data_IF_409444331440
#
_entry.id   IF_409444331440
#
_cell.length_a   1.000
_cell.length_b   1.000
_cell.length_c   1.000
_cell.angle_alpha   90.00
_cell.angle_beta   90.00
_cell.angle_gamma   90.00
#
_symmetry.space_group_name_H-M   'P 1'
#
loop_
_entity.id
_entity.type
_entity.pdbx_description
1 polymer ?
#
# COMPACT_ATOMS: atom_id res chain seq x y z
N UNK A 1 2.02 -1.15 -19.05
CA UNK A 1 0.18 -1.12 -18.44
C UNK A 1 0.26 -1.64 -17.37
N UNK A 2 0.88 -0.91 -16.02
CA UNK A 2 0.35 -1.20 -14.80
C UNK A 2 -1.22 -1.42 -14.83
N UNK A 3 -1.61 -2.81 -14.89
CA UNK A 3 -3.30 -2.72 -14.68
C UNK A 3 -3.78 -1.86 -13.67
N UNK A 4 -4.44 -0.51 -13.29
CA UNK A 4 -5.33 -0.38 -12.35
C UNK A 4 -5.92 -0.98 -11.80
N UNK A 5 -5.80 -1.91 -11.05
CA UNK A 5 -6.89 -2.88 -10.27
C UNK A 5 -8.11 -1.88 -9.42
N UNK A 6 -9.19 -2.08 -9.86
CA UNK A 6 -10.48 -1.24 -9.17
C UNK A 6 -9.34 -1.40 -7.58
N UNK A 7 -9.94 -0.14 -6.67
CA UNK A 7 -10.17 -0.13 -5.52
C UNK A 7 -10.40 -1.30 -4.80
N UNK A 8 -10.21 -2.44 -3.40
CA UNK A 8 -11.23 -3.00 -2.68
C UNK A 8 -12.32 -1.70 -2.31
N UNK A 9 -13.80 -2.42 -2.12
CA UNK A 9 -14.51 -1.39 -1.59
C UNK A 9 -13.93 -0.81 -0.69
N UNK A 10 -12.77 -1.02 0.51
CA UNK A 10 -12.18 -0.13 1.23
C UNK A 10 -11.71 0.92 1.04
N UNK A 11 -11.54 1.18 -0.14
CA UNK A 11 -10.32 1.74 -1.40
C UNK A 11 -9.23 1.06 -0.94
N UNK A 12 -8.64 0.31 -0.50
CA UNK A 12 -8.08 -0.54 -0.22
C UNK A 12 -7.28 -0.77 -1.77
N UNK A 13 -5.70 -0.83 -1.91
CA UNK A 13 -4.91 -1.55 -3.15
C UNK A 13 -4.81 -2.75 -3.45
N UNK A 14 -5.04 -3.40 -2.47
CA UNK A 14 -4.71 -4.84 -2.47
C UNK A 14 -6.15 -5.82 -1.72
N UNK A 15 -6.30 -6.69 -2.05
CA UNK A 15 -7.69 -6.72 -1.37
C UNK A 15 -7.33 -7.84 0.02
N UNK A 16 -8.23 -8.21 0.89
CA UNK A 16 -7.62 -9.67 1.91
C UNK A 16 -7.44 -10.44 1.05
N UNK A 17 -8.14 -11.34 0.39
CA UNK A 17 -8.20 -12.70 0.09
C UNK A 17 -6.88 -12.72 -0.89
N UNK A 18 -6.39 -11.50 -1.75
CA UNK A 18 -4.70 -11.70 -2.16
C UNK A 18 -3.88 -11.68 -1.10
N UNK A 19 -4.17 -10.27 0.05
CA UNK A 19 -3.40 -10.71 1.04
C UNK A 19 -2.65 -11.59 2.01
N UNK A 20 -3.99 -12.62 1.96
CA UNK A 20 -3.58 -13.81 2.80
C UNK A 20 -3.17 -14.68 1.90
N UNK A 21 -3.57 -14.78 0.37
CA UNK A 21 -2.58 -15.46 -0.97
C UNK A 21 -1.29 -15.52 -0.95
N UNK A 22 -0.71 -13.79 -0.45
CA UNK A 22 0.58 -13.48 -0.50
C UNK A 22 1.51 -14.11 0.80
N UNK A 23 0.66 -13.82 1.41
CA UNK A 23 1.26 -14.29 2.75
C UNK A 23 1.45 -15.48 3.26
N UNK A 24 0.76 -16.56 2.38
CA UNK A 24 1.20 -18.52 2.63
C UNK A 24 2.43 -18.68 1.66
N UNK A 25 2.72 -17.72 0.59
CA UNK A 25 3.42 -17.83 -0.42
C UNK A 25 5.25 -17.41 -0.32
N UNK A 26 5.03 -16.38 0.62
CA UNK A 26 5.71 -15.70 1.20
C UNK A 26 6.63 -16.49 2.32
N UNK A 27 6.04 -16.95 3.37
CA UNK A 27 6.10 -18.12 4.21
C UNK A 27 6.95 -19.24 3.70
N UNK A 28 6.31 -20.10 2.46
CA UNK A 28 6.41 -20.76 1.48
C UNK A 28 8.12 -20.90 1.15
N UNK A 29 8.10 -19.56 0.84
CA UNK A 29 9.34 -19.41 0.08
C UNK A 29 10.33 -18.95 1.01
N UNK A 30 10.21 -18.22 1.89
CA UNK A 30 11.18 -18.36 3.25
C UNK A 30 11.75 -19.05 3.74
N UNK A 31 10.55 -20.48 4.39
CA UNK A 31 10.68 -21.47 4.44
C UNK A 31 11.79 -22.61 3.77
N UNK A 32 12.17 -22.72 2.12
CA UNK A 32 12.90 -23.33 1.52
C UNK A 32 13.87 -22.69 1.12
N UNK A 33 14.04 -21.43 1.66
CA UNK A 33 15.92 -20.34 1.46
C UNK A 33 16.54 -21.04 2.79
N UNK A 34 16.62 -22.42 3.17
CA UNK A 34 17.79 -23.02 3.90
C UNK A 34 19.01 -23.26 3.31
N UNK A 35 19.74 -22.79 3.79
CA UNK A 35 20.04 -21.90 5.29
C UNK A 35 20.31 -20.65 5.35
N UNK A 36 20.08 -19.91 4.45
CA UNK A 36 20.37 -18.50 4.38
C UNK A 36 19.12 -17.87 5.16
N UNK A 37 18.34 -18.60 5.55
CA UNK A 37 16.73 -18.09 6.17
C UNK A 37 16.21 -19.28 7.19
N UNK A 38 16.11 -18.85 8.32
CA UNK A 38 15.32 -19.62 9.44
C UNK A 38 14.46 -18.77 9.99
N UNK A 39 13.11 -19.59 10.26
CA UNK A 39 11.90 -18.96 11.00
C UNK A 39 12.54 -19.44 12.50
N UNK A 40 12.20 -18.29 13.31
CA UNK A 40 12.40 -18.26 14.79
C UNK A 40 11.71 -18.87 15.91
N UNK A 41 10.39 -18.37 15.05
CA UNK A 41 8.61 -18.66 15.24
C UNK A 41 7.82 -20.13 14.35
N UNK A 42 6.74 -20.35 14.96
CA UNK A 42 6.45 -20.97 14.23
C UNK A 42 5.41 -20.64 12.60
N UNK A 43 5.59 -21.66 11.34
CA UNK A 43 4.90 -20.42 10.05
C UNK A 43 3.46 -19.51 10.25
N UNK A 44 3.10 -20.45 10.64
CA UNK A 44 1.61 -19.75 11.09
C UNK A 44 1.56 -18.35 11.55
N UNK A 45 2.34 -18.34 12.93
CA UNK A 45 3.13 -16.66 13.68
C UNK A 45 4.05 -15.60 12.81
N UNK A 46 4.57 -15.79 12.15
CA UNK A 46 5.32 -15.42 10.90
C UNK A 46 4.59 -15.10 9.81
N UNK A 47 3.21 -16.04 9.26
CA UNK A 47 2.68 -15.88 8.46
C UNK A 47 1.57 -14.56 8.94
N UNK A 48 1.06 -14.32 10.30
CA UNK A 48 0.12 -13.71 10.83
C UNK A 48 0.58 -11.90 11.00
N UNK A 49 1.56 -12.25 11.37
CA UNK A 49 2.84 -10.91 11.67
C UNK A 49 2.84 -10.63 9.78
N UNK A 50 3.29 -11.02 8.94
CA UNK A 50 3.65 -10.29 7.35
C UNK A 50 2.07 -9.52 7.36
N UNK A 51 0.91 -10.49 7.47
CA UNK A 51 -0.70 -9.67 7.27
C UNK A 51 -0.49 -9.06 8.19
N UNK A 52 -0.07 -8.65 9.29
CA UNK A 52 -0.17 -7.57 10.02
C UNK A 52 0.22 -6.61 9.44
N UNK A 53 1.37 -6.58 8.96
CA UNK A 53 2.49 -5.77 8.50
C UNK A 53 2.00 -4.93 7.13
N UNK A 54 1.16 -5.64 6.14
CA UNK A 54 0.53 -5.71 4.90
C UNK A 54 -0.46 -4.92 5.50
N UNK A 55 -1.61 -4.76 6.19
CA UNK A 55 -2.30 -4.33 7.14
C UNK A 55 -2.16 -2.84 7.50
N UNK A 56 -0.90 -2.61 7.86
CA UNK A 56 -0.62 -1.70 8.55
C UNK A 56 0.10 -0.79 7.25
N UNK A 57 0.81 -0.85 6.62
CA UNK A 57 1.38 -0.08 5.55
C UNK A 57 -0.14 0.33 4.09
N UNK A 58 -0.96 -0.81 4.10
CA UNK A 58 -2.07 -0.31 3.12
C UNK A 58 -2.72 0.53 3.87
N UNK A 59 -2.86 0.79 5.24
CA UNK A 59 -3.75 2.07 5.63
C UNK A 59 -3.06 2.96 5.83
N UNK A 60 -1.64 2.96 6.64
CA UNK A 60 -1.01 4.49 5.97
C UNK A 60 -1.25 4.64 4.16
N UNK A 61 -0.74 3.65 3.44
CA UNK A 61 -1.10 4.46 2.27
C UNK A 61 -2.34 4.57 1.97
N UNK A 62 -3.75 3.99 2.58
CA UNK A 62 -5.14 5.19 2.31
C UNK A 62 -4.98 6.37 3.15
N UNK A 63 -4.43 6.61 4.32
CA UNK A 63 -4.47 7.55 4.63
C UNK A 63 -3.32 9.12 4.20
N UNK A 64 -2.54 8.35 3.17
CA UNK A 64 -2.17 9.57 2.45
C UNK A 64 -2.39 9.76 1.26
N UNK A 65 -3.09 8.94 0.73
CA UNK A 65 -3.87 9.55 -0.39
C UNK A 65 -5.18 9.79 -0.28
N UNK A 66 -6.18 9.42 1.05
CA UNK A 66 -6.94 11.04 1.23
C UNK A 66 -6.31 12.15 2.00
N UNK A 67 -5.22 12.09 2.53
CA UNK A 67 -4.10 13.36 3.11
C UNK A 67 -4.08 14.43 1.56
N UNK A 68 -3.46 13.70 0.58
CA UNK A 68 -3.12 13.90 -1.05
C UNK A 68 -4.66 14.70 -1.63
N UNK A 69 -5.91 14.22 -1.55
CA UNK A 69 -6.93 14.30 -2.03
C UNK A 69 -7.35 15.83 -1.22
N UNK A 70 -7.76 15.76 0.00
CA UNK A 70 -7.65 17.20 0.92
C UNK A 70 -6.66 17.92 0.92
N UNK A 71 -5.99 17.71 0.27
CA UNK A 71 -4.40 18.88 0.15
C UNK A 71 -4.94 19.82 -1.37
N UNK A 72 -5.51 18.46 -2.02
CA UNK A 72 -5.74 19.57 -3.57
C UNK A 72 -7.12 20.20 -3.39
N UNK A 73 -7.99 19.40 -2.65
CA UNK A 73 -9.22 20.04 -2.79
C UNK A 73 -9.44 21.60 -1.35
N UNK A 74 -8.44 21.32 -0.70
CA UNK A 74 -7.99 23.01 0.09
C UNK A 74 -7.39 24.49 -1.04
N UNK A 75 -7.29 23.83 -2.23
CA UNK A 75 -6.74 24.82 -2.84
C UNK A 75 -7.82 25.87 -2.96
N UNK A 76 -7.73 26.96 -3.32
CA UNK A 76 -8.15 28.41 -3.59
C UNK A 76 -9.65 28.44 -4.59
N UNK A 77 -8.79 27.79 -5.74
CA UNK A 77 -9.74 27.64 -6.96
C UNK A 77 -10.06 26.05 -6.94
N UNK A 78 -11.57 25.61 -7.62
CA UNK A 78 -11.76 24.18 -7.65
C UNK A 78 -11.15 23.28 -8.40
N UNK A 79 -10.64 22.42 -8.38
CA UNK A 79 -9.89 21.33 -9.10
C UNK A 79 -10.68 20.37 -9.50
N UNK A 80 -11.65 19.77 -10.18
CA UNK A 80 -11.97 18.68 -10.37
C UNK A 80 -11.15 17.82 -10.66
N UNK A 81 -11.21 16.33 -9.59
CA UNK A 81 -11.07 15.42 -9.79
C UNK A 81 -11.17 14.39 -11.06
N UNK A 82 -10.12 14.09 -11.67
CA UNK A 82 -9.66 12.97 -13.26
C UNK A 82 -9.64 14.04 -14.15
N UNK A 83 -9.43 15.84 -13.70
CA UNK A 83 -8.78 16.54 -14.48
C UNK A 83 -7.25 16.54 -14.35
N UNK A 84 -6.93 17.01 -15.88
CA UNK A 84 -5.01 16.80 -15.88
C UNK A 84 -4.37 17.83 -14.82
N UNK A 85 -4.85 18.98 -14.44
CA UNK A 85 -4.31 19.36 -12.92
C UNK A 85 -4.75 18.53 -12.03
N UNK A 86 -5.67 18.18 -11.81
CA UNK A 86 -5.83 17.29 -10.61
C UNK A 86 -4.59 16.05 -10.20
N UNK A 87 -4.21 15.30 -11.38
CA UNK A 87 -3.25 14.09 -11.93
C UNK A 87 -1.81 14.49 -11.29
N UNK A 88 -1.90 15.98 -12.12
CA UNK A 88 -0.43 16.67 -11.90
C UNK A 88 0.22 16.50 -10.61
N UNK A 89 -1.22 17.67 -9.53
CA UNK A 89 -1.14 17.93 -8.35
C UNK A 89 -0.85 16.42 -7.62
N UNK A 90 -1.93 15.44 -7.86
CA UNK A 90 -2.19 14.14 -7.32
C UNK A 90 -0.23 13.90 -7.05
N UNK A 91 0.56 13.69 -8.57
CA UNK A 91 1.59 12.91 -8.23
C UNK A 91 2.59 13.74 -7.35
N UNK A 92 2.48 14.79 -7.61
CA UNK A 92 3.40 15.67 -7.16
C UNK A 92 3.37 15.58 -5.27
N UNK A 93 2.10 15.62 -5.05
CA UNK A 93 1.87 15.73 -3.56
C UNK A 93 2.51 14.70 -2.96
N UNK A 94 1.66 13.18 -3.75
CA UNK A 94 1.73 11.94 -3.44
C UNK A 94 3.31 11.37 -3.15
N UNK A 95 3.88 12.20 -3.66
CA UNK A 95 5.36 12.29 -4.26
C UNK A 95 6.47 12.72 -2.94
N UNK A 96 5.64 13.82 -2.14
CA UNK A 96 6.34 14.99 -1.60
C UNK A 96 5.96 13.84 0.00
N UNK A 97 4.66 13.01 -0.10
CA UNK A 97 4.91 12.63 1.32
C UNK A 97 5.14 11.20 1.31
N UNK A 98 5.59 10.68 -0.19
CA UNK A 98 6.15 9.31 -0.18
C UNK A 98 8.11 9.68 0.58
N UNK A 99 8.15 10.91 0.35
CA UNK A 99 9.68 11.17 0.57
C UNK A 99 9.88 11.31 1.86
N UNK A 100 8.61 12.02 2.84
CA UNK A 100 8.51 12.15 4.11
C UNK A 100 8.87 10.81 5.05
N UNK A 101 8.50 9.47 4.10
CA UNK A 101 8.43 8.51 4.90
C UNK A 101 9.85 7.63 4.54
N UNK A 102 10.77 8.61 3.63
CA UNK A 102 11.83 7.86 3.47
C UNK A 102 11.95 6.72 2.45
N UNK A 103 10.74 6.40 1.70
CA UNK A 103 10.45 5.70 0.72
C UNK A 103 10.50 6.07 -1.31
N UNK A 104 11.52 7.54 -1.18
CA UNK A 104 10.74 7.77 -2.18
C UNK A 104 12.42 8.64 -3.00
#
# INVERSE_FOLDING_TARGET
MVSSGRPDPDGAKLSRDKLIELSHRIIKDLAAMKPQIELVEEKNEVRLEVIRQFQALLREELQMDQGVRKKIQSQRREIAEGSAEWDILFRKYYADEMRKLGVG
#
